data_IF_039095269414
#
_entry.id   IF_039095269414
#
_cell.length_a   1.000
_cell.length_b   1.000
_cell.length_c   1.000
_cell.angle_alpha   90.00
_cell.angle_beta   90.00
_cell.angle_gamma   90.00
#
_symmetry.space_group_name_H-M   'P 1'
#
loop_
_entity.id
_entity.type
_entity.pdbx_description
1 polymer ?
#
# COMPACT_ATOMS: atom_id res chain seq x y z
N UNK A 1 -17.75 13.11 -7.76
CA UNK A 1 -17.85 11.83 -7.44
C UNK A 1 -16.54 11.07 -6.38
N UNK A 2 -15.44 11.11 -8.00
CA UNK A 2 -13.72 10.65 -7.03
C UNK A 2 -13.48 11.21 -5.63
N UNK A 3 -13.75 12.38 -5.79
CA UNK A 3 -13.00 13.25 -4.14
C UNK A 3 -13.75 12.46 -3.02
N UNK A 4 -15.24 11.94 -3.30
CA UNK A 4 -15.94 11.40 -1.73
C UNK A 4 -15.47 9.74 -1.82
N UNK A 5 -15.04 9.33 -3.01
CA UNK A 5 -14.33 7.48 -2.71
C UNK A 5 -12.98 7.88 -1.84
N UNK A 6 -11.94 8.71 -2.61
CA UNK A 6 -10.70 9.15 -1.43
C UNK A 6 -11.13 9.65 -0.07
N UNK A 7 -12.34 10.51 0.00
CA UNK A 7 -12.34 10.59 1.71
C UNK A 7 -12.94 9.37 2.57
N UNK A 8 -13.62 8.27 1.88
CA UNK A 8 -13.92 7.03 2.47
C UNK A 8 -12.21 6.30 2.24
N UNK A 9 -11.89 6.11 1.55
CA UNK A 9 -10.26 5.32 1.82
C UNK A 9 -9.16 6.23 2.63
N UNK A 10 -9.70 7.14 2.39
CA UNK A 10 -8.75 8.30 3.73
C UNK A 10 -9.22 7.89 5.09
N UNK A 11 -10.43 7.70 5.11
CA UNK A 11 -11.11 7.75 6.53
C UNK A 11 -10.67 6.02 6.79
N UNK A 12 -10.77 5.14 6.10
CA UNK A 12 -10.53 3.71 7.09
C UNK A 12 -9.02 3.75 7.24
N UNK A 13 -7.81 4.51 6.32
CA UNK A 13 -6.52 4.89 6.18
C UNK A 13 -6.83 5.45 8.18
N UNK A 14 -7.44 6.72 8.00
CA UNK A 14 -7.39 7.24 9.31
C UNK A 14 -7.34 6.33 10.86
N UNK A 15 -9.10 5.76 10.70
CA UNK A 15 -9.23 4.85 11.62
C UNK A 15 -7.45 3.56 11.89
N UNK A 16 -7.43 3.11 10.67
CA UNK A 16 -6.44 2.08 11.11
C UNK A 16 -4.82 2.68 11.06
N UNK A 17 -4.57 3.92 10.91
CA UNK A 17 -3.27 4.36 11.73
C UNK A 17 -3.90 4.87 12.96
N UNK A 18 -4.56 5.36 13.81
CA UNK A 18 -5.09 5.42 15.00
C UNK A 18 -5.32 3.89 15.63
N UNK A 19 -4.99 2.75 15.34
CA UNK A 19 -5.50 1.54 16.16
C UNK A 19 -3.61 1.30 15.79
N UNK A 20 -2.78 1.92 15.23
CA UNK A 20 -1.64 1.57 15.38
C UNK A 20 -0.89 2.63 16.09
N UNK A 21 -1.46 3.60 16.54
CA UNK A 21 -1.04 4.59 17.79
C UNK A 21 -0.52 5.96 17.31
N UNK A 22 -0.72 6.59 16.05
CA UNK A 22 -0.43 7.46 15.44
C UNK A 22 -1.57 8.62 16.17
N UNK A 23 -0.86 9.91 16.40
CA UNK A 23 -1.73 10.93 16.71
C UNK A 23 -2.39 11.62 15.52
N UNK A 24 -3.14 12.41 15.85
CA UNK A 24 -3.96 12.86 15.00
C UNK A 24 -3.38 13.82 14.11
N UNK A 25 -2.14 14.68 14.42
CA UNK A 25 -1.27 15.21 13.69
C UNK A 25 -0.49 14.51 12.67
N UNK A 26 0.31 13.64 13.15
CA UNK A 26 0.66 12.33 12.15
C UNK A 26 -0.33 11.74 11.18
N UNK A 27 -1.50 11.39 11.31
CA UNK A 27 -2.29 11.07 10.44
C UNK A 27 -2.83 12.05 9.54
N UNK A 28 -2.37 13.74 9.75
CA UNK A 28 -3.43 14.94 9.24
C UNK A 28 -2.53 14.95 7.96
N UNK A 29 -0.85 14.55 8.12
CA UNK A 29 0.69 14.81 7.40
C UNK A 29 0.69 13.24 6.68
N UNK A 30 0.32 12.23 7.04
CA UNK A 30 0.48 11.17 6.53
C UNK A 30 -0.64 11.06 5.00
N UNK A 31 -2.08 11.46 5.52
CA UNK A 31 -2.73 11.47 4.42
C UNK A 31 -3.23 12.70 3.75
N UNK A 32 -2.10 13.65 3.84
CA UNK A 32 -2.05 15.30 3.05
C UNK A 32 -3.90 15.44 3.74
N UNK A 33 -4.12 16.26 4.53
CA UNK A 33 -5.17 16.70 5.05
C UNK A 33 -4.99 17.63 6.33
N UNK A 34 -6.48 18.34 6.91
CA UNK A 34 -6.05 19.04 8.12
C UNK A 34 -6.66 18.50 9.09
N UNK A 35 -5.87 18.86 10.50
CA UNK A 35 -6.32 17.72 11.55
C UNK A 35 -7.31 17.62 11.91
N UNK A 36 -8.49 18.94 11.27
CA UNK A 36 -9.51 19.15 11.78
C UNK A 36 -10.43 17.61 11.38
N UNK A 37 -10.18 17.81 9.76
CA UNK A 37 -10.73 16.50 9.07
C UNK A 37 -10.47 15.31 9.32
N UNK A 38 -9.41 15.20 10.09
CA UNK A 38 -8.88 13.63 10.97
C UNK A 38 -10.17 13.77 12.18
N UNK A 39 -9.86 14.83 12.80
CA UNK A 39 -11.06 14.74 13.91
C UNK A 39 -12.48 14.75 13.62
N UNK A 40 -12.90 15.57 12.14
CA UNK A 40 -14.12 14.92 11.93
C UNK A 40 -14.59 13.87 11.64
N UNK A 41 -13.31 13.12 11.09
CA UNK A 41 -13.15 11.40 10.85
C UNK A 41 -13.18 10.26 11.70
N UNK A 42 -12.29 10.77 13.58
CA UNK A 42 -13.01 9.77 14.03
C UNK A 42 -13.98 10.02 15.04
N UNK A 43 -14.90 11.39 14.65
CA UNK A 43 -16.13 11.47 15.11
C UNK A 43 -16.73 11.13 14.58
N UNK A 44 -16.86 10.15 13.30
CA UNK A 44 -18.11 10.24 12.41
C UNK A 44 -19.26 11.04 11.74
N UNK A 45 -18.56 12.69 11.71
CA UNK A 45 -18.77 13.81 10.99
C UNK A 45 -17.97 13.80 9.57
N UNK A 46 -18.94 14.30 9.17
CA UNK A 46 -19.27 14.61 7.52
C UNK A 46 -18.52 14.01 6.57
N UNK A 47 -18.75 12.39 6.94
CA UNK A 47 -18.68 11.22 6.04
C UNK A 47 -20.10 10.54 5.37
N UNK A 48 -20.05 10.02 4.34
CA UNK A 48 -21.27 9.36 3.38
C UNK A 48 -20.76 7.91 3.99
N UNK A 49 -21.71 7.51 3.96
CA UNK A 49 -22.07 5.70 4.62
C UNK A 49 -21.46 5.51 3.33
N UNK A 50 -22.46 5.56 2.14
CA UNK A 50 -22.48 4.83 1.25
C UNK A 50 -20.85 4.86 0.33
N UNK A 51 -20.24 6.12 0.65
CA UNK A 51 -18.66 6.18 0.26
C UNK A 51 -18.13 5.49 0.63
N UNK A 52 -18.13 5.28 1.75
CA UNK A 52 -17.07 4.21 2.91
C UNK A 52 -17.40 2.90 2.63
N UNK A 53 -18.42 2.33 2.10
CA UNK A 53 -19.31 0.76 2.15
C UNK A 53 -18.01 0.75 0.67
N UNK A 54 -18.10 1.71 -0.37
CA UNK A 54 -17.69 1.61 -1.76
C UNK A 54 -15.78 1.54 -1.09
N UNK A 55 -15.31 1.92 -0.45
CA UNK A 55 -14.05 2.19 -0.20
C UNK A 55 -13.90 0.59 0.87
N UNK A 56 -14.65 0.09 1.16
CA UNK A 56 -14.55 -0.54 2.01
C UNK A 56 -14.26 -2.17 1.11
N UNK A 57 -15.30 -2.20 0.09
CA UNK A 57 -14.85 -3.03 -1.20
C UNK A 57 -13.41 -3.16 -2.21
N UNK A 58 -12.94 -1.70 -2.32
CA UNK A 58 -11.83 -1.44 -2.71
C UNK A 58 -11.18 -1.77 -2.46
N UNK A 59 -10.89 -1.83 -0.89
CA UNK A 59 -9.74 -2.51 0.33
C UNK A 59 -9.71 -4.05 -0.03
N UNK A 60 -11.00 -4.34 -0.38
CA UNK A 60 -10.83 -5.97 -0.03
C UNK A 60 -10.68 -6.46 -1.67
N UNK A 61 -10.65 -5.56 -2.45
CA UNK A 61 -9.80 -6.28 -4.13
C UNK A 61 -8.65 -6.79 -3.95
N UNK A 62 -8.33 -7.51 -4.93
CA UNK A 62 -7.05 -8.01 -5.12
C UNK A 62 -5.89 -6.50 -5.35
N UNK A 63 -4.49 -7.45 -4.76
CA UNK A 63 -3.19 -5.86 -4.64
C UNK A 63 -3.02 -4.88 -5.64
N UNK A 64 -3.05 -5.80 -6.93
CA UNK A 64 -3.10 -4.89 -8.17
C UNK A 64 -3.91 -3.91 -8.31
N UNK A 65 -5.31 -4.48 -8.42
CA UNK A 65 -6.59 -3.28 -8.40
C UNK A 65 -6.83 -2.80 -7.27
N UNK A 66 -6.61 -2.86 -6.36
CA UNK A 66 -6.59 -2.22 -4.56
C UNK A 66 -5.06 -0.86 -5.20
N UNK A 67 -3.98 -1.32 -5.72
CA UNK A 67 -3.40 -0.53 -5.92
C UNK A 67 -3.61 0.64 -7.03
N UNK A 68 -3.97 0.32 -7.71
CA UNK A 68 -4.11 1.34 -9.38
C UNK A 68 -4.93 1.89 -9.31
N UNK A 69 -6.26 1.65 -8.93
CA UNK A 69 -7.56 2.10 -8.06
C UNK A 69 -7.10 3.23 -7.58
N UNK A 70 -6.86 2.61 -6.34
CA UNK A 70 -6.09 3.58 -5.03
C UNK A 70 -5.41 4.59 -5.85
N UNK A 71 -4.41 4.56 -6.79
CA UNK A 71 -3.77 5.60 -7.40
C UNK A 71 -4.33 6.50 -8.61
N UNK A 72 -5.04 5.98 -8.99
CA UNK A 72 -6.17 6.78 -9.77
C UNK A 72 -7.06 7.74 -9.34
N UNK A 73 -7.69 7.18 -8.20
CA UNK A 73 -8.33 8.29 -7.70
C UNK A 73 -7.83 8.94 -7.26
N UNK A 74 -6.21 9.12 -6.29
CA UNK A 74 -6.04 10.05 -5.03
C UNK A 74 -5.14 10.64 -6.19
N UNK A 75 -4.63 10.71 -7.42
CA UNK A 75 -3.50 10.93 -8.03
C UNK A 75 -2.23 11.33 -7.43
N UNK A 76 -1.64 10.98 -6.53
CA UNK A 76 -0.93 11.25 -5.67
C UNK A 76 -0.13 10.09 -5.03
N UNK A 77 0.51 9.52 -4.91
CA UNK A 77 1.45 8.25 -5.03
C UNK A 77 1.73 8.10 -3.70
N UNK A 78 2.55 9.37 -3.24
CA UNK A 78 2.73 9.06 -1.29
C UNK A 78 1.60 8.69 -0.88
N UNK A 79 0.07 9.47 -0.77
CA UNK A 79 -0.81 9.08 -0.54
C UNK A 79 -2.04 7.56 -0.60
N UNK A 80 -0.78 7.41 -1.94
CA UNK A 80 -1.58 5.57 -2.21
C UNK A 80 -0.68 4.87 -1.56
N UNK A 81 0.21 5.10 -1.42
CA UNK A 81 1.14 4.03 -0.66
C UNK A 81 0.87 4.32 0.94
N UNK A 82 0.35 5.09 1.60
CA UNK A 82 0.27 5.11 3.03
C UNK A 82 -1.27 4.33 2.97
N UNK A 83 -1.97 4.90 2.43
CA UNK A 83 -3.57 4.04 2.27
C UNK A 83 -2.95 2.54 1.50
N UNK A 84 -2.48 2.02 0.70
CA UNK A 84 -1.97 0.49 0.57
C UNK A 84 -1.37 0.00 2.02
N UNK A 85 -0.38 0.62 2.48
CA UNK A 85 0.39 0.08 3.46
C UNK A 85 -0.74 -0.44 4.48
N UNK A 86 -1.44 1.01 5.21
CA UNK A 86 -2.38 0.75 6.71
C UNK A 86 -3.75 0.05 6.28
N UNK A 87 -3.85 -0.33 4.93
CA UNK A 87 -5.13 -0.76 4.79
C UNK A 87 -5.17 -2.72 4.10
N UNK A 88 -3.89 -2.84 3.84
CA UNK A 88 -3.39 -3.92 3.13
C UNK A 88 -3.46 -5.00 4.57
N UNK A 89 -4.29 -6.24 4.31
CA UNK A 89 -4.32 -7.64 5.65
C UNK A 89 -3.04 -8.20 5.03
N UNK A 90 -2.89 -8.35 3.47
CA UNK A 90 -2.20 -9.55 3.31
C UNK A 90 -0.54 -9.28 3.56
N UNK A 91 0.30 -9.87 3.83
CA UNK A 91 2.00 -9.84 3.52
C UNK A 91 2.29 -10.45 2.61
N UNK A 92 3.49 -10.04 2.22
CA UNK A 92 4.35 -10.79 0.94
C UNK A 92 5.45 -11.20 1.10
N UNK A 93 6.20 -12.02 0.57
CA UNK A 93 7.21 -12.54 0.63
C UNK A 93 8.01 -12.42 -0.83
N UNK A 94 9.05 -11.59 -0.92
CA UNK A 94 9.45 -11.66 -2.51
C UNK A 94 11.00 -12.49 -2.33
N UNK A 95 11.18 -13.18 -3.57
CA UNK A 95 12.46 -13.22 -3.86
C UNK A 95 12.85 -12.89 -5.40
N UNK A 96 14.46 -12.93 -5.43
CA UNK A 96 15.26 -12.93 -6.42
C UNK A 96 15.92 -13.93 -6.72
N UNK A 97 15.74 -14.46 -8.20
CA UNK A 97 16.44 -15.72 -8.88
C UNK A 97 18.37 -15.05 -8.97
N UNK A 98 18.83 -16.18 -9.54
CA UNK A 98 20.06 -15.55 -10.02
C UNK A 98 19.81 -15.42 -11.22
N UNK A 99 18.92 -15.36 -12.24
CA UNK A 99 19.16 -15.24 -13.53
C UNK A 99 18.64 -13.22 -13.88
N UNK A 100 18.31 -12.87 -12.79
CA UNK A 100 18.78 -11.08 -12.44
C UNK A 100 19.71 -10.54 -13.55
N UNK A 101 19.32 -10.26 -14.35
CA UNK A 101 20.18 -9.41 -15.24
C UNK A 101 20.69 -7.61 -14.71
N UNK A 102 19.86 -7.33 -14.05
CA UNK A 102 20.09 -5.86 -13.29
C UNK A 102 19.19 -5.06 -14.10
N UNK A 103 18.53 -5.00 -14.72
CA UNK A 103 17.97 -4.06 -16.01
C UNK A 103 17.07 -2.88 -15.32
N UNK A 104 16.92 -2.86 -14.28
CA UNK A 104 16.13 -1.85 -13.70
C UNK A 104 14.58 -1.93 -13.85
N UNK A 105 13.89 -2.13 -14.70
CA UNK A 105 12.44 -2.04 -15.31
C UNK A 105 11.48 -2.32 -13.87
N UNK A 106 11.77 -3.43 -13.19
CA UNK A 106 11.11 -3.47 -11.53
C UNK A 106 11.48 -2.27 -11.24
N UNK A 107 12.20 -2.00 -10.98
CA UNK A 107 12.49 -0.25 -10.06
C UNK A 107 11.52 0.37 -10.59
N UNK A 108 11.63 0.67 -11.82
CA UNK A 108 10.57 1.93 -12.11
C UNK A 108 9.05 1.58 -12.39
N UNK A 109 9.29 0.42 -12.53
CA UNK A 109 7.53 0.18 -12.47
C UNK A 109 6.80 0.13 -10.66
N UNK A 110 7.49 0.00 -9.68
CA UNK A 110 7.33 -0.15 -8.79
C UNK A 110 6.47 1.08 -8.16
N UNK A 111 5.25 1.03 -8.05
CA UNK A 111 4.71 2.52 -6.83
C UNK A 111 4.68 2.33 -5.97
N UNK A 112 4.83 1.35 -5.13
CA UNK A 112 5.23 1.36 -3.83
C UNK A 112 6.54 1.44 -3.72
N UNK A 113 7.78 1.28 -4.56
CA UNK A 113 8.82 2.33 -3.99
C UNK A 113 9.15 0.79 -3.15
N UNK A 114 9.56 -0.62 -3.14
CA UNK A 114 9.86 -1.49 -2.43
C UNK A 114 11.43 -2.30 -3.12
N UNK A 115 11.58 -1.76 -4.25
CA UNK A 115 12.42 -2.52 -5.16
C UNK A 115 13.95 -1.51 -5.04
N UNK A 116 15.00 -2.01 -5.07
CA UNK A 116 15.85 -1.22 -5.33
C UNK A 116 17.57 -2.10 -5.97
N UNK A 117 17.99 -1.68 -6.90
CA UNK A 117 19.11 -2.13 -7.52
C UNK A 117 20.47 -2.34 -6.15
N UNK A 118 20.94 -3.46 -6.11
CA UNK A 118 22.33 -3.45 -5.67
C UNK A 118 22.86 -4.48 -6.25
N UNK A 119 24.41 -4.47 -6.36
CA UNK A 119 25.42 -5.11 -7.19
C UNK A 119 24.60 -5.78 -7.95
N UNK A 120 24.01 -4.84 -9.28
CA UNK A 120 23.79 -5.33 -10.86
C UNK A 120 22.58 -6.32 -10.05
N UNK A 121 21.67 -6.51 -9.28
CA UNK A 121 20.56 -7.56 -8.90
C UNK A 121 19.79 -6.35 -7.98
N UNK A 122 18.13 -6.64 -8.67
CA UNK A 122 17.30 -6.44 -7.98
C UNK A 122 17.29 -6.70 -6.45
N UNK A 123 16.58 -6.03 -5.61
CA UNK A 123 16.56 -5.91 -4.37
C UNK A 123 15.20 -5.82 -3.74
N UNK A 124 13.93 -6.52 -3.13
CA UNK A 124 13.11 -5.83 -3.19
C UNK A 124 12.90 -5.91 -1.48
N UNK A 125 12.34 -5.20 -0.64
CA UNK A 125 11.91 -4.94 0.73
C UNK A 125 10.71 -5.49 0.79
N UNK A 126 10.19 -6.44 1.37
CA UNK A 126 9.25 -7.19 1.64
C UNK A 126 8.13 -6.68 2.28
N UNK A 127 8.77 -6.30 3.25
CA UNK A 127 7.63 -4.81 3.95
C UNK A 127 7.02 -3.56 3.79
N UNK A 128 7.57 -3.36 2.04
CA UNK A 128 7.06 -2.35 1.40
C UNK A 128 6.38 -2.75 0.58
N UNK A 129 6.18 -4.35 -0.03
CA UNK A 129 5.37 -4.98 -1.28
C UNK A 129 4.53 -5.28 -1.03
N UNK A 130 3.79 -4.42 -1.63
CA UNK A 130 2.22 -5.00 -1.55
C UNK A 130 1.32 -5.87 -2.51
N UNK A 131 2.61 -7.00 -2.90
CA UNK A 131 2.10 -8.40 -3.82
C UNK A 131 1.13 -7.96 -4.86
N UNK A 132 1.33 -6.58 -5.74
CA UNK A 132 0.84 -6.24 -6.69
C UNK A 132 0.94 -6.92 -7.89
N UNK A 133 2.35 -7.95 -8.11
CA UNK A 133 3.06 -8.23 -9.36
C UNK A 133 3.33 -8.11 -10.58
N UNK A 134 3.40 -7.12 -10.72
CA UNK A 134 3.45 -6.00 -11.74
C UNK A 134 4.85 -5.74 -12.17
N UNK A 135 5.77 -6.03 -11.05
CA UNK A 135 7.34 -6.01 -11.48
C UNK A 135 7.46 -7.66 -11.77
N UNK A 136 6.69 -8.48 -11.38
CA UNK A 136 7.04 -10.16 -11.71
C UNK A 136 6.42 -10.54 -13.40
N UNK A 137 5.45 -9.38 -13.79
CA UNK A 137 4.82 -9.73 -15.15
C UNK A 137 6.20 -8.80 -16.13
N UNK A 138 6.74 -7.92 -15.62
CA UNK A 138 7.60 -7.03 -16.05
C UNK A 138 8.90 -7.50 -16.58
N UNK A 139 9.05 -8.49 -15.97
CA UNK A 139 10.99 -9.38 -15.64
C UNK A 139 10.85 -9.96 -16.87
N UNK A 140 12.17 -9.55 -17.52
CA UNK A 140 12.16 -10.61 -19.16
C UNK A 140 13.05 -11.58 -18.91
N UNK A 141 13.40 -11.99 -17.24
CA UNK A 141 14.46 -13.41 -17.41
C UNK A 141 13.14 -14.17 -16.17
N UNK A 142 11.96 -13.70 -15.77
CA UNK A 142 11.14 -13.93 -14.84
C UNK A 142 11.89 -14.21 -13.61
N UNK A 143 12.85 -13.57 -12.96
CA UNK A 143 13.73 -13.75 -11.94
C UNK A 143 13.10 -13.38 -10.37
N UNK A 144 11.79 -12.91 -10.93
CA UNK A 144 11.28 -12.67 -9.65
C UNK A 144 9.78 -12.98 -8.58
N UNK A 145 9.77 -13.80 -7.81
CA UNK A 145 8.83 -14.87 -6.78
C UNK A 145 8.28 -13.72 -6.11
N UNK A 146 7.04 -13.73 -5.54
CA UNK A 146 6.49 -12.82 -5.08
C UNK A 146 5.14 -14.08 -4.04
N UNK A 147 5.22 -14.56 -3.17
CA UNK A 147 4.55 -15.72 -2.11
C UNK A 147 3.57 -14.40 -1.28
N UNK A 148 1.87 -15.22 -1.36
CA UNK A 148 1.69 -14.34 0.11
C UNK A 148 2.00 -15.40 1.37
N UNK A 149 1.92 -14.71 2.39
CA UNK A 149 2.78 -15.19 3.72
C UNK A 149 1.16 -14.99 4.74
N UNK A 150 1.26 -16.39 5.60
CA UNK A 150 0.66 -15.92 7.28
C UNK A 150 1.78 -15.41 8.16
N UNK A 151 0.67 -14.52 8.98
CA UNK A 151 1.73 -13.84 9.91
C UNK A 151 2.01 -14.83 11.11
N UNK A 152 3.19 -15.49 11.15
CA UNK A 152 3.15 -16.24 12.39
C UNK A 152 4.42 -15.20 12.97
N UNK A 153 3.58 -15.02 14.73
CA UNK A 153 3.59 -14.60 15.61
C UNK A 153 4.75 -14.37 16.34
N UNK A 154 5.35 -15.88 15.93
CA UNK A 154 6.58 -16.52 16.47
C UNK A 154 7.77 -16.53 15.61
N UNK A 155 8.55 -15.34 15.40
CA UNK A 155 10.09 -15.40 15.48
C UNK A 155 10.68 -14.37 15.97
N UNK A 156 10.69 -14.99 17.67
CA UNK A 156 12.03 -13.96 18.83
C UNK A 156 13.06 -14.83 18.24
N UNK A 157 13.92 -14.36 17.28
CA UNK A 157 15.24 -13.92 16.41
C UNK A 157 16.15 -14.99 17.76
N UNK A 158 16.60 -16.07 17.57
CA UNK A 158 17.56 -16.22 18.44
C UNK A 158 19.05 -15.57 17.95
#
# INVERSE_FOLDING_TARGET
MPKHLVSGLKYIAAVNLTKQGYSQKEIAEALDMNRSTVSHYLNGRNLSWKSIEVAKIITEMCPRDFLLLTHSLTQNTEITRTIIRTCQKKKFRATIRNSCIGCGLCVDTCLMKAITLRDLKAHIESEMCCGCLICVEMCPTNSIEIKEVEFDGNNRSN
#
